data_IF_016513134423
#
_entry.id   IF_016513134423
#
_cell.length_a   1.000
_cell.length_b   1.000
_cell.length_c   1.000
_cell.angle_alpha   90.00
_cell.angle_beta   90.00
_cell.angle_gamma   90.00
#
_symmetry.space_group_name_H-M   'P 1'
#
loop_
_entity.id
_entity.type
_entity.pdbx_description
1 polymer ?
#
# COMPACT_ATOMS: atom_id res chain seq x y z
N UNK A 1 5.21 -28.60 11.28
CA UNK A 1 6.36 -27.60 11.25
C UNK A 1 7.24 -28.64 10.39
N UNK A 2 8.00 -29.06 9.89
CA UNK A 2 8.68 -29.90 9.32
C UNK A 2 10.22 -29.67 9.61
N UNK A 3 11.29 -30.68 10.16
CA UNK A 3 12.52 -29.90 10.22
C UNK A 3 13.28 -28.42 8.48
N UNK A 4 13.28 -29.16 7.79
CA UNK A 4 13.28 -28.23 6.34
C UNK A 4 12.86 -27.03 6.93
N UNK A 5 11.40 -26.35 7.13
CA UNK A 5 10.58 -25.54 7.32
C UNK A 5 11.92 -24.64 8.20
N UNK A 6 12.27 -24.95 9.44
CA UNK A 6 12.95 -24.73 10.43
C UNK A 6 14.53 -24.36 10.04
N UNK A 7 15.18 -25.13 9.70
CA UNK A 7 16.47 -24.87 8.91
C UNK A 7 16.35 -23.57 7.56
N UNK A 8 15.03 -23.61 6.80
CA UNK A 8 15.39 -22.22 6.04
C UNK A 8 14.52 -21.11 6.91
N UNK A 9 13.98 -20.95 7.85
CA UNK A 9 13.86 -19.71 8.67
C UNK A 9 15.32 -19.13 9.27
N UNK A 10 15.66 -20.21 9.94
CA UNK A 10 16.71 -20.04 10.26
C UNK A 10 18.15 -19.56 9.79
N UNK A 11 18.14 -19.98 8.16
CA UNK A 11 19.29 -19.43 7.04
C UNK A 11 18.30 -18.00 6.40
N UNK A 12 17.47 -17.43 6.49
CA UNK A 12 16.99 -16.63 6.34
C UNK A 12 16.98 -15.02 7.36
N UNK A 13 16.80 -15.63 8.90
CA UNK A 13 17.17 -15.03 9.81
C UNK A 13 18.53 -14.47 10.22
N UNK A 14 19.36 -15.66 9.95
CA UNK A 14 21.10 -15.18 9.79
C UNK A 14 21.34 -14.16 8.64
N UNK A 15 20.67 -14.53 7.50
CA UNK A 15 21.10 -13.59 6.29
C UNK A 15 20.80 -12.47 6.62
N UNK A 16 19.21 -12.32 7.12
CA UNK A 16 18.48 -10.73 7.91
C UNK A 16 19.94 -9.98 8.35
N UNK A 17 20.22 -10.81 9.52
CA UNK A 17 21.16 -10.61 10.84
C UNK A 17 22.38 -10.04 10.15
N UNK A 18 23.21 -10.74 8.80
CA UNK A 18 24.43 -10.15 8.49
C UNK A 18 24.36 -9.07 7.58
N UNK A 19 23.10 -8.65 6.61
CA UNK A 19 23.13 -7.80 6.05
C UNK A 19 21.94 -6.30 6.47
N UNK A 20 21.91 -6.38 8.48
CA UNK A 20 21.24 -5.36 8.58
C UNK A 20 21.63 -4.34 8.56
N UNK A 21 22.31 -3.82 7.79
CA UNK A 21 22.65 -2.11 7.21
C UNK A 21 22.02 -1.99 6.06
N UNK A 22 21.95 -2.85 5.27
CA UNK A 22 20.71 -2.77 4.33
C UNK A 22 18.94 -2.51 5.08
N UNK A 23 18.75 -2.82 5.90
CA UNK A 23 17.44 -1.61 6.36
C UNK A 23 17.30 -0.51 6.73
N UNK A 24 19.04 -0.30 7.62
CA UNK A 24 18.78 0.84 7.82
C UNK A 24 19.01 1.73 6.82
N UNK A 25 19.97 1.77 5.24
CA UNK A 25 19.81 2.32 3.86
C UNK A 25 18.64 2.75 3.80
N UNK A 26 17.83 1.75 3.62
CA UNK A 26 16.07 1.87 3.00
C UNK A 26 15.50 2.58 4.06
N UNK A 27 15.74 2.41 5.29
CA UNK A 27 15.20 3.50 6.55
C UNK A 27 15.45 4.55 6.54
N UNK A 28 16.93 5.06 6.46
CA UNK A 28 17.04 6.36 6.02
C UNK A 28 16.68 6.93 4.86
N UNK A 29 16.52 6.50 3.60
CA UNK A 29 16.46 6.96 2.35
C UNK A 29 15.07 6.87 2.25
N UNK A 30 13.64 5.91 2.97
CA UNK A 30 12.20 6.47 3.12
C UNK A 30 11.98 7.86 3.51
N UNK A 31 12.74 7.90 4.83
CA UNK A 31 12.38 9.10 5.53
C UNK A 31 12.79 10.15 4.92
N UNK A 32 14.15 10.16 3.87
CA UNK A 32 14.62 11.59 3.14
C UNK A 32 13.30 11.33 2.54
N UNK A 33 12.92 10.56 1.24
CA UNK A 33 11.97 10.61 0.36
C UNK A 33 9.86 11.37 0.79
N UNK A 34 10.21 10.90 2.54
CA UNK A 34 8.74 11.22 3.46
C UNK A 34 9.07 13.01 3.57
N UNK A 35 10.62 13.07 3.47
CA UNK A 35 11.01 14.37 3.95
C UNK A 35 10.45 15.60 2.53
N UNK A 36 11.18 14.88 1.10
CA UNK A 36 11.13 15.64 0.13
C UNK A 36 9.64 15.80 -0.19
N UNK A 37 9.05 14.56 -0.14
CA UNK A 37 7.09 14.79 -0.17
C UNK A 37 6.81 15.72 -0.14
N UNK A 38 6.60 16.05 1.34
CA UNK A 38 6.24 17.43 2.30
C UNK A 38 6.84 19.21 1.29
N UNK A 39 8.19 19.01 0.77
CA UNK A 39 8.47 20.22 -0.06
C UNK A 39 8.38 19.99 -0.77
N UNK A 40 7.96 19.19 -1.83
CA UNK A 40 7.72 19.15 -3.07
C UNK A 40 6.66 18.14 -3.61
N UNK A 41 4.86 19.06 -3.31
CA UNK A 41 4.20 18.14 -3.74
C UNK A 41 3.62 18.01 -5.27
N UNK A 42 3.60 18.34 -5.64
CA UNK A 42 3.20 18.34 -7.34
C UNK A 42 4.43 17.43 -8.01
N UNK A 43 5.47 17.22 -7.61
CA UNK A 43 6.21 16.42 -8.15
C UNK A 43 6.48 14.60 -7.17
N UNK A 44 6.28 15.11 -5.67
CA UNK A 44 5.87 13.85 -5.21
C UNK A 44 4.70 13.00 -5.65
N UNK A 45 3.71 13.73 -5.66
CA UNK A 45 2.73 13.03 -6.48
C UNK A 45 2.52 12.71 -7.76
N UNK A 46 3.57 13.16 -8.61
CA UNK A 46 3.82 13.02 -9.65
C UNK A 46 4.88 11.80 -9.92
N UNK A 47 5.49 11.28 -8.97
CA UNK A 47 5.94 10.07 -8.80
C UNK A 47 5.59 9.00 -7.97
N UNK A 48 4.44 9.56 -7.39
CA UNK A 48 3.20 8.35 -6.46
C UNK A 48 2.60 7.94 -7.82
N UNK A 49 1.99 8.93 -8.91
CA UNK A 49 1.36 8.16 -10.34
C UNK A 49 2.29 7.51 -11.43
N UNK A 50 3.32 7.36 -10.96
CA UNK A 50 4.23 6.89 -11.55
C UNK A 50 4.49 5.21 -11.95
N UNK A 51 4.76 5.86 -10.26
CA UNK A 51 4.90 4.42 -9.14
C UNK A 51 3.54 3.52 -9.24
N UNK A 52 2.53 4.11 -9.45
CA UNK A 52 1.08 3.42 -9.63
C UNK A 52 0.91 2.72 -10.88
N UNK A 53 1.49 3.35 -11.74
CA UNK A 53 1.54 3.00 -13.13
C UNK A 53 1.96 1.57 -13.54
N UNK A 54 3.05 1.85 -12.91
CA UNK A 54 4.31 0.73 -12.88
C UNK A 54 3.58 -0.92 -12.40
N UNK A 55 2.95 -0.52 -11.20
CA UNK A 55 2.45 -1.34 -10.20
C UNK A 55 1.06 -1.76 -10.80
N UNK A 56 0.37 -1.11 -11.53
CA UNK A 56 -0.74 -1.60 -12.29
C UNK A 56 -0.43 -2.41 -13.48
N UNK A 57 0.73 -2.34 -14.37
CA UNK A 57 1.40 -3.05 -15.08
C UNK A 57 1.72 -4.49 -14.69
N UNK A 58 2.82 -4.71 -13.69
CA UNK A 58 3.69 -5.71 -13.08
C UNK A 58 2.53 -6.27 -12.71
N UNK A 59 1.28 -5.72 -11.82
CA UNK A 59 0.15 -7.02 -11.10
C UNK A 59 -0.57 -6.90 -12.20
N UNK A 60 -0.84 -6.88 -13.33
CA UNK A 60 -1.92 -6.89 -14.51
C UNK A 60 -1.10 -8.10 -15.06
N UNK A 61 0.44 -8.38 -15.53
CA UNK A 61 1.04 -9.34 -16.20
C UNK A 61 1.32 -10.13 -15.52
N UNK A 62 1.59 -9.89 -14.04
CA UNK A 62 1.96 -11.38 -12.50
C UNK A 62 0.51 -11.85 -12.31
N UNK A 63 -0.59 -11.06 -12.71
CA UNK A 63 -2.18 -11.70 -12.10
C UNK A 63 -2.35 -12.49 -13.81
N UNK A 64 -2.32 -11.81 -14.86
CA UNK A 64 -2.73 -12.79 -16.18
C UNK A 64 -1.46 -14.12 -16.07
N UNK A 65 -0.78 -13.59 -16.02
CA UNK A 65 0.74 -15.50 -15.79
C UNK A 65 0.21 -15.94 -15.28
N UNK A 66 -0.32 -15.57 -13.78
CA UNK A 66 -0.22 -16.81 -12.52
C UNK A 66 -1.78 -17.63 -12.71
N UNK A 67 -2.86 -16.37 -13.68
CA UNK A 67 -4.45 -17.55 -13.92
C UNK A 67 -4.21 -17.85 -15.45
N UNK A 68 -2.92 -17.72 -16.42
CA UNK A 68 -2.97 -19.08 -16.90
C UNK A 68 -2.24 -20.09 -16.61
N UNK A 69 -1.36 -19.98 -15.89
CA UNK A 69 -0.63 -21.25 -15.46
C UNK A 69 -1.44 -22.14 -14.68
N UNK A 70 -2.51 -21.43 -13.53
CA UNK A 70 -3.03 -22.14 -12.72
C UNK A 70 -4.41 -22.14 -13.00
N UNK A 71 -4.96 -21.54 -14.45
CA UNK A 71 -6.22 -22.04 -14.83
C UNK A 71 -7.54 -23.43 -14.25
N UNK A 72 -6.63 -24.09 -13.64
CA UNK A 72 -7.29 -25.65 -13.64
C UNK A 72 -7.42 -25.71 -12.53
N UNK A 73 -7.03 -24.16 -11.31
CA UNK A 73 -6.92 -24.59 -9.82
C UNK A 73 -7.51 -23.11 -9.55
N UNK A 74 -8.02 -22.31 -10.24
CA UNK A 74 -8.47 -21.29 -9.60
C UNK A 74 -9.89 -20.81 -10.10
N UNK A 75 -10.60 -20.77 -9.03
CA UNK A 75 -11.90 -21.01 -9.55
C UNK A 75 -12.37 -19.27 -9.64
N UNK A 76 -13.24 -19.09 -11.05
CA UNK A 76 -13.55 -18.26 -11.90
C UNK A 76 -12.54 -17.13 -12.44
N UNK A 77 -11.63 -18.35 -13.12
CA UNK A 77 -9.73 -18.05 -13.55
C UNK A 77 -10.49 -17.19 -14.65
N UNK A 78 -11.21 -17.06 -15.90
CA UNK A 78 -12.08 -16.02 -16.93
C UNK A 78 -12.06 -14.75 -16.38
N UNK A 79 -12.77 -14.75 -15.01
CA UNK A 79 -13.07 -13.63 -14.32
C UNK A 79 -11.52 -12.50 -14.17
N UNK A 80 -10.62 -13.51 -13.15
CA UNK A 80 -9.44 -13.38 -12.99
C UNK A 80 -8.70 -12.35 -13.90
N UNK A 81 -8.57 -13.36 -15.23
CA UNK A 81 -8.11 -12.91 -16.61
C UNK A 81 -8.49 -11.65 -17.21
N UNK A 82 -9.71 -11.68 -17.06
CA UNK A 82 -10.52 -10.31 -17.46
C UNK A 82 -9.73 -9.17 -16.75
N UNK A 83 -9.46 -9.48 -15.48
CA UNK A 83 -8.94 -8.81 -14.67
C UNK A 83 -7.72 -8.27 -14.40
N UNK A 84 -6.61 -9.43 -15.04
CA UNK A 84 -5.60 -9.22 -14.96
C UNK A 84 -5.14 -8.42 -16.61
N UNK A 85 -5.51 -8.43 -17.46
CA UNK A 85 -6.23 -7.65 -18.59
C UNK A 85 -6.19 -6.46 -19.01
N UNK A 86 -6.94 -6.22 -17.59
CA UNK A 86 -8.02 -4.86 -17.84
C UNK A 86 -6.62 -4.05 -16.96
N UNK A 87 -6.31 -4.32 -16.01
CA UNK A 87 -5.10 -3.81 -14.98
C UNK A 87 -3.89 -3.72 -16.29
N UNK A 88 -3.72 -4.45 -17.05
CA UNK A 88 -2.28 -4.91 -17.64
C UNK A 88 -2.41 -3.33 -18.89
N UNK A 89 -4.04 -3.45 -19.65
CA UNK A 89 -4.42 -2.70 -20.64
C UNK A 89 -3.86 -0.87 -19.75
N UNK A 90 -4.98 -0.96 -18.64
CA UNK A 90 -5.04 0.47 -17.90
C UNK A 90 -3.71 0.86 -17.57
N UNK A 91 -2.52 -0.08 -16.85
CA UNK A 91 -0.87 0.39 -16.97
C UNK A 91 -0.62 0.92 -17.86
N UNK A 92 -0.52 0.40 -19.07
CA UNK A 92 -0.09 0.74 -20.75
C UNK A 92 -0.32 2.24 -21.18
N UNK A 93 -1.96 2.39 -20.71
CA UNK A 93 -2.44 3.43 -21.08
C UNK A 93 -1.74 4.95 -20.49
N UNK A 94 -1.54 4.48 -18.43
CA UNK A 94 -1.54 5.35 -17.73
C UNK A 94 0.22 5.45 -18.37
N UNK A 95 0.89 4.96 -18.25
CA UNK A 95 2.52 5.13 -18.60
C UNK A 95 2.32 5.98 -19.98
N UNK A 96 1.52 5.64 -21.06
CA UNK A 96 1.34 6.44 -22.49
C UNK A 96 0.66 8.27 -22.00
N UNK A 97 0.18 8.29 -20.89
CA UNK A 97 -0.52 9.54 -20.37
C UNK A 97 -0.68 9.82 -19.32
N UNK A 98 0.61 10.84 -18.78
CA UNK A 98 1.14 11.47 -17.40
C UNK A 98 -0.66 11.94 -16.64
N UNK A 99 -0.80 12.77 -17.80
CA UNK A 99 -2.40 13.54 -17.03
C UNK A 99 -3.69 12.46 -16.76
N UNK A 100 -3.77 11.29 -17.68
CA UNK A 100 -4.78 10.65 -17.59
C UNK A 100 -4.51 9.53 -15.86
N UNK A 101 -3.07 9.10 -15.64
CA UNK A 101 -2.60 8.59 -14.49
C UNK A 101 -2.62 9.59 -13.38
N UNK A 102 -2.73 10.59 -13.43
CA UNK A 102 -3.12 11.56 -12.33
C UNK A 102 -4.46 11.53 -11.96
N UNK A 103 -5.23 11.93 -12.51
CA UNK A 103 -7.12 11.29 -12.55
C UNK A 103 -6.89 10.13 -12.20
N UNK A 104 -6.89 9.12 -12.99
CA UNK A 104 -7.32 7.23 -12.15
C UNK A 104 -6.49 7.28 -11.17
N UNK A 105 -5.26 7.70 -10.98
CA UNK A 105 -5.03 8.02 -9.41
C UNK A 105 -5.54 8.45 -8.05
N UNK A 106 -6.53 9.62 -8.30
CA UNK A 106 -7.28 10.64 -7.70
C UNK A 106 -8.36 9.85 -7.27
N UNK A 107 -9.18 9.28 -8.87
CA UNK A 107 -10.26 8.88 -8.35
C UNK A 107 -10.33 7.28 -7.64
N UNK A 108 -9.46 6.66 -7.94
CA UNK A 108 -8.99 5.69 -7.74
C UNK A 108 -8.87 5.75 -5.54
N UNK A 109 -7.91 6.34 -5.42
CA UNK A 109 -7.82 6.64 -3.49
C UNK A 109 -9.16 7.30 -3.78
N UNK A 110 -10.21 8.18 -3.61
CA UNK A 110 -11.18 8.76 -3.03
C UNK A 110 -12.30 7.74 -3.49
N UNK A 111 -12.51 6.60 -4.41
CA UNK A 111 -13.42 5.64 -4.31
C UNK A 111 -13.21 4.75 -2.72
N UNK A 112 -11.55 4.40 -3.16
CA UNK A 112 -10.86 3.57 -1.84
C UNK A 112 -11.43 4.31 -0.57
N UNK A 113 -11.51 5.36 -0.04
CA UNK A 113 -11.60 5.87 1.29
C UNK A 113 -13.28 5.72 1.23
N UNK A 114 -13.88 6.57 -0.03
CA UNK A 114 -15.53 5.98 -0.35
C UNK A 114 -15.98 4.91 0.60
N UNK A 115 -15.54 3.63 -0.26
CA UNK A 115 -15.40 2.08 0.19
C UNK A 115 -14.71 2.01 1.40
N UNK A 116 -14.02 2.81 1.89
CA UNK A 116 -13.35 2.78 3.45
C UNK A 116 -14.52 3.40 4.43
N UNK A 117 -15.19 4.54 4.17
CA UNK A 117 -16.17 5.12 4.86
C UNK A 117 -17.48 4.02 4.64
N UNK A 118 -17.97 3.36 3.89
CA UNK A 118 -19.02 2.05 3.97
C UNK A 118 -18.92 1.54 4.75
N UNK A 119 -17.36 0.76 4.91
CA UNK A 119 -16.67 -0.35 5.70
C UNK A 119 -16.78 -0.12 7.17
N UNK A 120 -16.47 1.13 7.65
CA UNK A 120 -16.81 1.55 8.84
C UNK A 120 -18.55 1.72 9.50
N UNK A 121 -18.42 2.27 8.63
CA UNK A 121 -19.95 2.26 9.28
C UNK A 121 -20.74 0.85 9.27
N UNK A 122 -20.35 -0.16 8.18
CA UNK A 122 -20.74 -1.65 8.64
C UNK A 122 -20.10 -1.83 9.94
N UNK A 123 -18.83 -1.72 10.10
CA UNK A 123 -18.20 -2.00 11.32
C UNK A 123 -19.24 -1.23 12.91
N UNK A 124 -19.20 -0.19 12.87
CA UNK A 124 -19.64 0.56 13.62
C UNK A 124 -21.44 -0.16 13.88
N UNK A 125 -22.04 -0.85 12.66
CA UNK A 125 -23.45 -1.33 13.58
C UNK A 125 -23.44 -2.46 14.09
N UNK A 126 -21.62 -3.22 13.30
CA UNK A 126 -21.53 -4.05 13.83
C UNK A 126 -21.13 -4.29 15.85
N UNK A 127 -20.07 -3.55 15.76
CA UNK A 127 -19.89 -3.26 17.13
C UNK A 127 -21.04 -3.02 17.76
N UNK A 128 -22.12 -2.31 17.42
CA UNK A 128 -23.20 -2.23 18.20
C UNK A 128 -24.14 -3.30 18.48
N UNK A 129 -24.19 -4.12 17.43
CA UNK A 129 -24.56 -5.36 18.13
C UNK A 129 -23.47 -5.81 18.82
N UNK A 130 -22.65 -5.74 19.05
CA UNK A 130 -21.56 -6.85 20.35
C UNK A 130 -21.63 -6.18 21.75
N UNK A 131 -22.85 -4.78 21.70
CA UNK A 131 -22.63 -4.14 22.74
C UNK A 131 -21.68 -3.18 23.03
N UNK A 132 -20.34 -2.68 22.05
CA UNK A 132 -19.63 -1.99 22.59
C UNK A 132 -20.27 -0.14 22.24
N UNK A 133 -19.62 0.48 23.42
CA UNK A 133 -20.39 1.31 23.95
C UNK A 133 -19.94 2.85 22.65
N UNK A 134 -18.90 2.45 21.83
CA UNK A 134 -17.98 3.24 21.21
C UNK A 134 -18.35 2.99 19.77
N UNK A 135 -19.63 2.77 19.44
CA UNK A 135 -20.36 2.59 18.40
C UNK A 135 -20.69 3.75 17.70
N UNK A 136 -21.03 4.74 18.60
CA UNK A 136 -21.73 6.09 17.71
C UNK A 136 -20.40 6.68 17.28
N UNK A 137 -19.19 6.71 17.93
CA UNK A 137 -18.35 7.41 17.22
C UNK A 137 -17.60 6.69 16.21
N UNK A 138 -17.48 5.56 16.25
CA UNK A 138 -17.00 4.53 14.59
C UNK A 138 -18.33 4.94 13.95
N UNK A 139 -19.19 5.53 13.78
CA UNK A 139 -20.91 5.85 12.89
C UNK A 139 -20.44 6.60 12.16
N UNK A 140 -20.11 8.01 13.06
CA UNK A 140 -19.58 9.40 12.67
C UNK A 140 -18.99 9.60 11.93
N UNK A 141 -17.77 8.56 12.75
CA UNK A 141 -16.64 8.98 12.00
C UNK A 141 -16.39 8.04 10.36
N UNK A 142 -17.66 7.12 10.14
CA UNK A 142 -17.65 6.68 8.98
C UNK A 142 -18.74 7.82 8.08
N UNK A 143 -19.45 8.41 8.46
CA UNK A 143 -20.40 8.87 7.72
C UNK A 143 -19.39 10.40 7.41
N UNK A 144 -18.67 11.02 8.49
CA UNK A 144 -17.57 12.26 7.67
C UNK A 144 -16.32 11.00 6.88
N UNK A 145 -16.16 10.22 6.62
CA UNK A 145 -14.84 9.73 5.54
C UNK A 145 -15.92 9.81 4.52
N UNK A 146 -17.20 9.15 4.25
CA UNK A 146 -17.67 9.09 3.56
C UNK A 146 -17.97 10.64 2.55
N UNK A 147 -18.64 11.59 3.75
CA UNK A 147 -18.51 13.10 2.77
C UNK A 147 -17.67 13.41 2.68
N UNK A 148 -16.38 13.88 3.04
CA UNK A 148 -15.05 13.58 2.76
C UNK A 148 -14.79 13.08 1.54
N UNK A 149 -14.70 11.76 1.29
CA UNK A 149 -14.22 11.39 0.13
C UNK A 149 -15.55 11.46 -1.09
N UNK A 150 -16.13 12.27 -1.66
CA UNK A 150 -17.79 12.57 -2.18
C UNK A 150 -17.04 14.18 -2.47
N UNK A 151 -16.57 14.70 -1.28
CA UNK A 151 -16.13 16.07 -1.74
C UNK A 151 -14.89 15.65 -2.27
N UNK A 152 -13.66 14.41 -2.29
CA UNK A 152 -12.21 15.07 -3.12
C UNK A 152 -12.80 14.31 -4.18
N UNK A 153 -13.78 13.82 -4.58
CA UNK A 153 -14.28 13.30 -6.09
C UNK A 153 -14.60 14.74 -6.77
N UNK A 154 -15.26 15.57 -6.22
CA UNK A 154 -15.70 16.65 -6.75
C UNK A 154 -14.51 17.63 -6.98
N UNK A 155 -13.59 17.71 -6.18
CA UNK A 155 -11.92 18.44 -5.87
C UNK A 155 -10.86 17.90 -6.42
N UNK A 156 -10.78 17.13 -7.49
CA UNK A 156 -9.58 16.34 -7.42
C UNK A 156 -8.09 17.00 -6.47
N UNK A 157 -8.00 18.32 -6.94
CA UNK A 157 -6.61 18.99 -6.83
C UNK A 157 -6.49 18.85 -5.08
N UNK A 158 -7.72 18.91 -4.12
CA UNK A 158 -7.51 18.57 -3.15
C UNK A 158 -7.45 16.76 -2.62
N UNK A 159 -7.63 16.18 -3.45
CA UNK A 159 -7.74 14.68 -3.62
C UNK A 159 -6.26 14.47 -3.42
N UNK A 160 -5.21 15.11 -4.70
CA UNK A 160 -4.16 14.88 -4.73
C UNK A 160 -3.18 15.49 -3.76
N UNK A 161 -3.21 16.84 -2.88
CA UNK A 161 -2.32 16.72 -1.78
C UNK A 161 -3.07 15.97 -0.45
N UNK A 162 -4.20 15.57 -0.37
CA UNK A 162 -4.27 14.14 0.42
C UNK A 162 -3.42 13.23 0.05
N UNK A 163 -3.24 12.62 -1.05
CA UNK A 163 -2.95 11.71 -1.16
C UNK A 163 -1.01 11.63 -0.60
N UNK A 164 -0.38 12.64 -1.11
CA UNK A 164 0.77 13.05 -0.86
C UNK A 164 1.24 13.22 0.75
N UNK A 165 0.28 13.78 1.31
CA UNK A 165 0.27 13.98 2.81
C UNK A 165 0.35 12.69 3.50
N UNK A 166 -0.48 11.71 3.09
CA UNK A 166 -0.60 10.75 3.41
C UNK A 166 0.65 9.62 3.09
N UNK A 167 1.01 9.57 1.58
CA UNK A 167 1.63 8.91 1.35
C UNK A 167 3.12 9.60 1.90
N UNK A 168 3.50 10.65 2.00
CA UNK A 168 4.60 11.28 3.06
C UNK A 168 4.65 10.54 4.47
N UNK A 169 3.57 10.74 5.26
CA UNK A 169 3.24 10.39 6.67
C UNK A 169 3.74 8.53 6.20
N UNK A 170 3.17 7.94 5.37
CA UNK A 170 3.53 6.62 5.32
C UNK A 170 4.70 5.99 4.88
N UNK A 171 5.70 6.95 4.11
CA UNK A 171 7.18 6.74 4.41
C UNK A 171 7.75 7.33 5.19
N UNK A 172 7.34 8.05 6.33
CA UNK A 172 7.84 8.38 7.54
C UNK A 172 7.92 7.16 8.07
N UNK A 173 6.84 6.78 8.54
CA UNK A 173 6.42 5.96 9.58
C UNK A 173 7.22 4.21 9.01
N UNK A 174 7.31 4.19 7.46
CA UNK A 174 7.76 2.78 7.26
C UNK A 174 9.95 3.18 6.97
N UNK A 175 9.83 4.00 7.16
CA UNK A 175 11.37 4.38 7.66
C UNK A 175 11.75 4.43 8.97
N UNK A 176 10.77 4.50 9.94
CA UNK A 176 11.09 4.64 11.43
C UNK A 176 11.24 3.32 11.41
N UNK A 177 10.49 2.42 11.44
CA UNK A 177 10.15 0.77 11.39
C UNK A 177 11.19 0.12 10.64
N UNK A 178 11.88 0.37 9.51
CA UNK A 178 13.06 -0.40 9.10
C UNK A 178 14.38 0.29 10.27
N UNK A 179 14.38 1.43 10.47
CA UNK A 179 15.70 1.85 11.48
C UNK A 179 15.33 1.10 12.93
N UNK A 180 14.25 1.25 13.12
CA UNK A 180 14.29 0.29 14.25
C UNK A 180 14.27 -1.38 14.20
N UNK A 181 14.07 -1.84 13.05
CA UNK A 181 14.67 -3.01 12.65
C UNK A 181 15.56 -3.40 12.60
N UNK A 182 16.71 -2.51 11.91
CA UNK A 182 17.88 -2.71 11.92
C UNK A 182 18.94 -2.33 12.79
N UNK A 183 18.62 -1.86 13.92
CA UNK A 183 18.95 -1.75 15.46
C UNK A 183 18.59 -3.04 16.06
N UNK A 184 17.45 -3.78 15.80
CA UNK A 184 17.09 -5.02 16.65
C UNK A 184 18.28 -5.98 15.74
N UNK A 185 18.48 -6.07 14.30
CA UNK A 185 18.89 -6.75 13.88
C UNK A 185 20.87 -6.84 14.30
N UNK A 186 21.25 -5.46 13.92
CA UNK A 186 22.40 -5.18 14.81
C UNK A 186 23.00 -5.27 16.01
N UNK A 187 22.18 -5.26 16.84
CA UNK A 187 22.20 -5.69 18.07
C UNK A 187 22.12 -7.44 18.28
N UNK A 188 21.62 -8.49 17.75
CA UNK A 188 21.34 -9.41 17.48
C UNK A 188 22.41 -10.01 16.97
N UNK A 189 22.95 -9.41 16.04
CA UNK A 189 24.36 -9.79 15.13
C UNK A 189 25.38 -9.63 16.11
N UNK A 190 25.48 -8.34 16.98
CA UNK A 190 26.65 -8.75 18.24
C UNK A 190 26.58 -9.54 19.52
N UNK A 191 25.35 -10.32 19.29
CA UNK A 191 25.53 -11.37 20.37
C UNK A 191 25.96 -12.64 19.63
N UNK A 192 25.65 -13.04 18.31
CA UNK A 192 25.81 -13.78 17.69
C UNK A 192 27.11 -14.56 17.36
N UNK A 193 27.80 -13.00 17.76
CA UNK A 193 29.61 -13.17 17.58
C UNK A 193 30.22 -13.14 18.60
N UNK A 194 29.80 -12.74 19.56
CA UNK A 194 30.39 -13.15 21.02
C UNK A 194 30.14 -14.65 21.74
#
# INVERSE_FOLDING_TARGET
MNKESFENFEEELTGAIKHWWVFLILGILAIGLGVWLFFTPANGFAALAIVFAITFLISGLASTAVTLINRKSIPAWGWNLVSGILMLVLGIIMIANMGITADVLVFYVAFAILFGGFNTIGFAFTAKSKGDKAWGWTLALGIVVVILSIVLLFHPVFAAFTIVIWAGIAFLSMGISFCTLAYRLSKTNGRMKK
#
